data_IF_788171235211
#
_entry.id   IF_788171235211
#
_cell.length_a   1.000
_cell.length_b   1.000
_cell.length_c   1.000
_cell.angle_alpha   90.00
_cell.angle_beta   90.00
_cell.angle_gamma   90.00
#
_symmetry.space_group_name_H-M   'P 1'
#
loop_
_entity.id
_entity.type
_entity.pdbx_description
1 polymer ?
#
# COMPACT_ATOMS: atom_id res chain seq x y z
N UNK A 1 -43.35 21.05 60.02
CA UNK A 1 -43.96 22.06 60.65
C UNK A 1 -42.92 22.75 59.52
N UNK A 2 -43.41 23.63 58.76
CA UNK A 2 -42.87 24.34 57.27
C UNK A 2 -41.88 23.96 56.31
N UNK A 3 -42.11 24.22 54.81
CA UNK A 3 -42.63 25.04 53.88
C UNK A 3 -42.38 24.74 52.74
N UNK A 4 -43.08 24.94 51.59
CA UNK A 4 -43.71 25.03 50.47
C UNK A 4 -42.44 26.49 49.74
N UNK A 5 -42.03 26.14 48.34
CA UNK A 5 -42.65 27.45 47.53
C UNK A 5 -41.55 26.70 46.04
N UNK A 6 -42.82 26.84 44.88
CA UNK A 6 -42.35 26.87 43.89
C UNK A 6 -41.39 27.74 43.40
N UNK A 7 -40.49 27.50 42.06
CA UNK A 7 -40.11 28.65 41.10
C UNK A 7 -39.87 28.32 39.95
N UNK A 8 -40.88 28.06 38.73
CA UNK A 8 -41.12 28.20 38.11
C UNK A 8 -39.95 29.07 36.72
N UNK A 9 -39.18 29.06 35.82
CA UNK A 9 -38.56 29.97 35.25
C UNK A 9 -38.29 29.71 33.92
N UNK A 10 -39.02 29.61 33.05
CA UNK A 10 -38.89 29.03 31.22
C UNK A 10 -38.57 30.42 30.93
N UNK A 11 -36.96 30.60 30.36
CA UNK A 11 -36.77 31.37 29.61
C UNK A 11 -36.50 30.60 28.01
N UNK A 12 -37.76 31.28 27.29
CA UNK A 12 -37.78 31.13 26.20
C UNK A 12 -36.55 31.90 25.40
N UNK A 13 -35.63 31.46 24.50
CA UNK A 13 -34.46 32.53 23.86
C UNK A 13 -34.50 32.13 22.04
N UNK A 14 -35.41 32.79 21.56
CA UNK A 14 -35.87 32.65 20.19
C UNK A 14 -34.96 33.24 19.42
N UNK A 15 -33.55 32.43 18.83
CA UNK A 15 -32.78 32.80 18.28
C UNK A 15 -32.65 32.98 16.63
N UNK A 16 -33.23 33.98 15.91
CA UNK A 16 -33.57 33.85 14.37
C UNK A 16 -32.45 33.76 13.31
N UNK A 17 -32.19 32.88 12.30
CA UNK A 17 -31.64 33.21 11.55
C UNK A 17 -30.12 34.09 11.24
N UNK A 18 -29.32 33.10 10.52
CA UNK A 18 -28.46 33.23 9.40
C UNK A 18 -28.87 32.03 8.54
N UNK A 19 -29.32 32.65 7.46
CA UNK A 19 -29.41 30.90 5.99
C UNK A 19 -27.93 32.02 5.17
N UNK A 20 -26.68 30.89 5.76
CA UNK A 20 -25.50 31.36 4.88
C UNK A 20 -26.34 30.67 2.74
N UNK A 21 -25.85 31.20 2.05
CA UNK A 21 -26.16 30.64 0.63
C UNK A 21 -25.22 29.55 0.78
N UNK A 22 -25.86 28.52 0.26
CA UNK A 22 -25.15 27.05 0.06
C UNK A 22 -24.22 27.53 -1.35
N UNK A 23 -23.16 27.67 -1.15
CA UNK A 23 -22.03 27.59 -2.13
C UNK A 23 -22.37 26.03 -3.11
N UNK A 24 -22.94 26.02 -4.06
CA UNK A 24 -22.61 24.45 -4.40
C UNK A 24 -21.73 23.94 -4.55
N UNK A 25 -20.75 23.09 -3.99
CA UNK A 25 -19.56 22.42 -4.18
C UNK A 25 -19.95 21.32 -4.88
N UNK A 26 -19.36 22.34 -6.28
CA UNK A 26 -18.76 21.15 -7.10
C UNK A 26 -17.87 20.30 -7.08
N UNK A 27 -18.62 19.22 -6.40
CA UNK A 27 -17.70 18.41 -5.67
C UNK A 27 -16.73 17.21 -7.02
N UNK A 28 -16.05 17.80 -7.71
CA UNK A 28 -14.85 17.00 -8.38
C UNK A 28 -15.44 15.70 -8.49
N UNK A 29 -15.45 14.78 -9.83
CA UNK A 29 -15.83 13.69 -9.72
C UNK A 29 -14.85 13.04 -8.93
N UNK A 30 -14.61 12.27 -7.81
CA UNK A 30 -13.97 11.34 -7.53
C UNK A 30 -13.06 10.39 -8.44
N UNK A 31 -11.81 10.86 -8.53
CA UNK A 31 -11.66 9.29 -9.67
C UNK A 31 -11.71 7.95 -8.53
N UNK A 32 -12.75 6.98 -9.14
CA UNK A 32 -12.83 5.87 -9.08
C UNK A 32 -11.60 5.12 -8.41
N UNK A 33 -11.84 4.87 -6.82
CA UNK A 33 -10.52 4.32 -6.03
C UNK A 33 -9.68 3.19 -7.41
N UNK A 34 -8.18 3.33 -7.56
CA UNK A 34 -7.63 3.12 -8.71
C UNK A 34 -7.35 1.46 -7.63
N UNK A 35 -8.44 0.40 -7.88
CA UNK A 35 -8.14 -0.88 -7.29
C UNK A 35 -7.09 -1.53 -7.27
N UNK A 36 -6.16 -0.70 -8.35
CA UNK A 36 -3.97 -1.19 -8.31
C UNK A 36 -3.73 -0.86 -7.14
N UNK A 37 -4.03 -0.23 -6.77
CA UNK A 37 -3.01 0.44 -5.06
C UNK A 37 -3.20 0.37 -3.89
N UNK A 38 -4.59 -0.87 -3.77
CA UNK A 38 -5.05 -0.90 -2.17
C UNK A 38 -5.31 -2.32 -2.14
N UNK A 39 -4.55 -2.85 -1.80
CA UNK A 39 -4.29 -4.57 -1.63
C UNK A 39 -5.42 -5.25 -0.66
N UNK A 40 -6.47 -3.75 -0.26
CA UNK A 40 -7.56 -4.20 0.40
C UNK A 40 -8.60 -3.80 -0.73
N UNK A 41 -8.96 -3.83 -1.91
CA UNK A 41 -9.63 -3.64 -2.93
C UNK A 41 -10.46 -4.51 -3.26
N UNK A 42 -10.02 -6.02 -3.29
CA UNK A 42 -10.22 -7.19 -3.53
C UNK A 42 -10.27 -8.70 -2.75
N UNK A 43 -11.30 -9.45 -2.45
CA UNK A 43 -10.76 -10.37 -1.75
C UNK A 43 -10.15 -11.53 -2.29
N UNK A 44 -9.18 -11.17 -3.21
CA UNK A 44 -8.54 -12.22 -3.49
C UNK A 44 -7.59 -12.33 -2.44
N UNK A 45 -7.74 -13.52 -1.90
CA UNK A 45 -6.87 -14.21 -0.66
C UNK A 45 -5.39 -14.91 -2.26
N UNK A 46 -4.20 -14.03 -1.55
CA UNK A 46 -3.20 -14.74 -1.57
C UNK A 46 -3.05 -16.25 -2.07
N UNK A 47 -2.25 -16.94 -2.46
CA UNK A 47 -0.76 -16.11 -2.86
C UNK A 47 -0.95 -15.42 -4.67
N UNK A 48 -0.12 -14.07 -4.41
CA UNK A 48 0.19 -13.22 -5.46
C UNK A 48 1.68 -13.45 -5.49
N UNK A 49 1.45 -13.76 -6.61
CA UNK A 49 3.16 -13.80 -7.99
C UNK A 49 3.88 -12.77 -8.11
N UNK A 50 4.79 -12.47 -8.00
CA UNK A 50 5.64 -11.16 -8.68
C UNK A 50 7.03 -11.22 -9.45
N UNK A 51 7.53 -10.80 -9.81
CA UNK A 51 9.08 -10.63 -10.40
C UNK A 51 9.55 -9.54 -9.88
N UNK A 52 11.32 -10.32 -9.09
CA UNK A 52 11.89 -8.88 -8.29
C UNK A 52 12.55 -8.29 -9.48
N UNK A 53 12.19 -6.88 -9.20
CA UNK A 53 12.80 -5.68 -10.12
C UNK A 53 14.12 -5.61 -9.43
N UNK A 54 14.46 -5.11 -8.46
CA UNK A 54 15.72 -5.03 -7.75
C UNK A 54 16.01 -5.55 -5.81
N UNK A 55 17.09 -5.57 -5.62
CA UNK A 55 17.65 -6.25 -4.66
C UNK A 55 18.33 -4.94 -3.88
N UNK A 56 18.24 -4.41 -2.85
CA UNK A 56 19.20 -3.44 -1.95
C UNK A 56 19.30 -3.27 -0.75
N UNK A 57 20.68 -2.37 -0.84
CA UNK A 57 20.86 -2.61 1.11
C UNK A 57 21.68 -4.15 2.01
N UNK A 58 22.02 -4.73 0.38
CA UNK A 58 22.42 -6.10 0.77
C UNK A 58 21.11 -7.07 1.10
N UNK A 59 20.41 -6.82 0.38
CA UNK A 59 18.66 -7.76 0.85
C UNK A 59 18.05 -7.23 2.38
N UNK A 60 18.17 -5.99 2.47
CA UNK A 60 17.35 -5.42 3.75
C UNK A 60 15.96 -5.10 2.48
N UNK A 61 16.30 -4.42 1.24
CA UNK A 61 15.03 -3.84 0.25
C UNK A 61 14.77 -4.77 -0.86
N UNK A 62 13.83 -5.49 -1.05
CA UNK A 62 13.05 -5.68 -2.08
C UNK A 62 11.93 -4.96 -3.17
N UNK A 63 12.51 -4.51 -3.97
CA UNK A 63 11.66 -4.18 -4.77
C UNK A 63 10.79 -5.29 -5.92
N UNK A 64 9.44 -5.10 -6.27
CA UNK A 64 8.95 -5.85 -7.44
C UNK A 64 8.36 -5.37 -8.48
N UNK A 65 8.30 -6.10 -9.59
CA UNK A 65 7.58 -5.44 -10.88
C UNK A 65 6.76 -4.52 -10.61
N UNK A 66 5.44 -4.52 -9.66
CA UNK A 66 4.65 -3.83 -9.33
C UNK A 66 5.04 -2.41 -9.00
N UNK A 67 5.65 -2.69 -8.42
CA UNK A 67 6.77 -1.19 -7.48
C UNK A 67 6.68 -0.85 -6.24
N UNK A 68 5.91 -2.46 -5.40
CA UNK A 68 5.96 -2.59 -4.55
C UNK A 68 7.75 -2.62 -4.11
N UNK A 69 7.94 -1.86 -2.44
CA UNK A 69 8.96 -1.85 -1.98
C UNK A 69 8.89 -2.37 -0.79
N UNK A 70 9.48 -3.63 -0.39
CA UNK A 70 9.73 -4.41 0.94
C UNK A 70 10.54 -4.08 1.61
N UNK A 71 10.79 -4.12 3.30
CA UNK A 71 11.70 -4.29 4.24
C UNK A 71 12.07 -5.79 4.24
N UNK A 72 12.77 -6.06 4.51
CA UNK A 72 13.44 -7.43 5.24
C UNK A 72 13.80 -7.81 6.50
N UNK A 73 13.36 -8.38 7.41
CA UNK A 73 13.94 -8.70 8.54
C UNK A 73 14.82 -9.45 8.54
N UNK A 74 15.43 -8.57 9.40
CA UNK A 74 17.00 -8.53 9.99
C UNK A 74 17.59 -10.25 9.63
N UNK A 75 17.16 -11.22 9.75
CA UNK A 75 17.61 -12.71 9.70
C UNK A 75 17.81 -13.13 8.62
N UNK A 76 16.51 -12.67 7.59
CA UNK A 76 16.52 -13.29 6.29
C UNK A 76 17.23 -12.26 5.28
N UNK A 77 17.73 -11.74 5.41
CA UNK A 77 18.75 -10.43 4.75
C UNK A 77 19.90 -11.35 3.86
N UNK A 78 20.33 -12.09 4.41
CA UNK A 78 21.39 -13.05 4.12
C UNK A 78 20.74 -13.98 2.76
N UNK A 79 19.83 -14.04 2.74
CA UNK A 79 18.89 -14.76 1.64
C UNK A 79 18.23 -14.08 1.03
N UNK A 80 18.31 -13.01 1.13
CA UNK A 80 17.43 -12.32 -0.14
C UNK A 80 18.78 -11.31 -0.90
N UNK A 81 19.60 -11.18 -0.59
CA UNK A 81 20.82 -10.52 -0.86
C UNK A 81 21.37 -11.45 -2.08
N UNK A 82 20.52 -12.87 -2.14
CA UNK A 82 20.81 -13.94 -3.40
C UNK A 82 20.06 -13.65 -4.15
N UNK A 83 19.15 -12.81 -4.43
CA UNK A 83 18.37 -12.85 -5.00
C UNK A 83 18.30 -11.78 -6.28
N UNK A 84 17.96 -11.86 -7.59
CA UNK A 84 18.08 -11.24 -8.80
C UNK A 84 17.11 -10.71 -9.09
N UNK A 85 17.26 -10.17 -10.37
CA UNK A 85 15.76 -9.13 -11.12
C UNK A 85 15.61 -10.72 -11.38
N UNK A 86 14.32 -10.74 -11.87
CA UNK A 86 13.35 -11.72 -12.76
C UNK A 86 13.13 -13.00 -11.92
N UNK A 87 13.45 -12.93 -10.53
CA UNK A 87 13.01 -14.37 -10.10
C UNK A 87 11.58 -14.03 -9.64
N UNK A 88 10.73 -14.88 -9.52
CA UNK A 88 9.87 -15.04 -9.42
C UNK A 88 9.29 -15.02 -7.91
N UNK A 89 8.46 -14.23 -7.09
CA UNK A 89 8.14 -14.12 -5.77
C UNK A 89 6.91 -14.65 -5.65
N UNK A 90 6.16 -15.77 -4.53
CA UNK A 90 5.45 -15.97 -3.86
C UNK A 90 4.92 -14.82 -2.73
N UNK A 91 4.02 -14.30 -2.46
CA UNK A 91 3.52 -13.90 -1.68
C UNK A 91 2.45 -14.20 -0.67
N UNK A 92 2.52 -14.27 0.81
CA UNK A 92 1.33 -14.88 1.68
C UNK A 92 1.69 -14.28 2.79
N UNK A 93 0.72 -14.04 4.10
CA UNK A 93 0.52 -13.47 5.03
C UNK A 93 0.92 -14.58 6.07
N UNK A 94 1.86 -14.59 6.98
CA UNK A 94 2.24 -15.76 8.14
C UNK A 94 1.21 -15.14 9.31
N UNK A 95 1.34 -16.81 10.12
CA UNK A 95 0.45 -16.40 11.32
C UNK A 95 1.60 -16.03 12.65
N UNK A 96 2.73 -16.60 12.41
CA UNK A 96 3.80 -15.67 13.37
C UNK A 96 4.80 -14.76 12.99
N UNK A 97 4.39 -13.66 13.29
CA UNK A 97 5.22 -12.55 12.73
C UNK A 97 6.18 -12.06 13.64
N UNK A 98 7.38 -11.76 12.94
CA UNK A 98 8.73 -11.61 13.89
C UNK A 98 8.97 -10.44 13.88
N UNK A 99 7.74 -9.40 15.24
CA UNK A 99 7.16 -8.16 15.15
C UNK A 99 6.57 -7.67 14.48
N UNK A 100 6.56 -6.86 13.25
CA UNK A 100 5.89 -5.99 12.19
C UNK A 100 6.33 -6.87 11.23
N UNK A 101 6.80 -7.49 10.72
CA UNK A 101 7.06 -8.26 9.78
C UNK A 101 5.91 -9.85 9.36
N UNK A 102 4.78 -9.72 8.75
CA UNK A 102 4.17 -10.16 8.91
C UNK A 102 3.57 -10.88 7.31
N UNK A 103 4.22 -10.68 6.33
CA UNK A 103 4.16 -10.64 4.88
C UNK A 103 5.41 -12.13 4.78
N UNK A 104 5.41 -12.84 4.09
CA UNK A 104 6.47 -13.69 3.67
C UNK A 104 6.71 -13.85 2.14
N UNK A 105 7.65 -13.73 1.51
CA UNK A 105 8.66 -13.26 0.32
C UNK A 105 9.17 -15.07 0.46
N UNK A 106 8.50 -15.40 -0.63
CA UNK A 106 9.36 -16.76 -1.16
C UNK A 106 9.34 -17.27 -2.88
N UNK A 107 10.86 -17.53 -2.67
CA UNK A 107 11.16 -17.50 -4.34
C UNK A 107 10.85 -18.85 -4.57
N UNK A 108 9.67 -18.67 -5.58
CA UNK A 108 9.09 -20.19 -6.46
C UNK A 108 10.39 -21.38 -6.78
N UNK A 109 10.01 -22.25 -6.31
CA UNK A 109 11.05 -23.64 -6.76
C UNK A 109 12.27 -23.54 -5.83
N UNK A 110 12.07 -22.83 -4.77
CA UNK A 110 13.16 -23.23 -3.46
C UNK A 110 12.50 -22.57 -2.51
N UNK A 111 12.50 -24.02 -1.81
CA UNK A 111 11.83 -23.63 -0.66
C UNK A 111 12.63 -22.89 0.84
N UNK A 112 13.80 -23.08 0.71
CA UNK A 112 14.62 -22.51 1.89
C UNK A 112 14.88 -20.66 1.58
N UNK A 113 14.46 -20.22 -0.15
CA UNK A 113 14.67 -19.10 -0.15
C UNK A 113 13.73 -18.20 0.30
N UNK A 114 13.48 -17.78 1.26
CA UNK A 114 11.94 -17.47 2.16
C UNK A 114 11.98 -16.14 3.09
N UNK A 115 11.43 -14.91 3.43
CA UNK A 115 11.95 -13.85 3.70
C UNK A 115 10.90 -12.97 4.50
N UNK A 116 10.63 -12.96 5.66
CA UNK A 116 9.97 -12.18 6.17
C UNK A 116 10.06 -10.75 5.85
N UNK A 117 8.92 -10.42 5.80
CA UNK A 117 8.81 -8.25 4.98
C UNK A 117 7.82 -7.92 5.47
N UNK A 118 8.09 -6.60 5.24
CA UNK A 118 7.19 -5.52 5.32
C UNK A 118 6.74 -4.74 4.69
N UNK A 119 5.69 -4.34 3.87
CA UNK A 119 5.69 -3.18 2.79
C UNK A 119 6.18 -1.81 3.59
N UNK A 120 7.06 -1.54 2.69
CA UNK A 120 8.12 -0.10 3.26
C UNK A 120 7.32 0.82 2.38
N UNK A 121 6.61 0.79 1.33
CA UNK A 121 6.10 2.03 0.19
C UNK A 121 5.94 0.96 -0.83
N UNK A 122 5.83 2.07 -1.89
CA UNK A 122 5.82 2.26 -3.85
C UNK A 122 6.72 2.89 -4.32
N UNK A 123 7.98 2.00 -5.34
CA UNK A 123 8.18 3.31 -6.02
C UNK A 123 7.96 3.85 -7.47
N UNK A 124 8.28 4.68 -8.18
CA UNK A 124 7.74 4.53 -9.61
C UNK A 124 8.00 3.54 -10.41
N UNK A 125 7.26 2.87 -10.85
CA UNK A 125 7.81 1.86 -11.62
C UNK A 125 8.06 2.47 -12.93
N UNK A 126 9.57 1.97 -13.27
CA UNK A 126 10.27 2.92 -14.58
C UNK A 126 9.28 1.77 -15.66
N UNK A 127 8.16 2.79 -16.48
CA UNK A 127 8.00 2.31 -17.17
C UNK A 127 9.04 2.00 -18.26
N UNK A 128 9.66 0.47 -18.69
CA UNK A 128 10.49 0.31 -19.67
C UNK A 128 9.40 0.72 -20.68
N UNK A 129 10.29 1.77 -21.54
CA UNK A 129 9.83 2.70 -22.54
C UNK A 129 10.70 1.67 -23.37
N UNK A 130 9.79 0.47 -23.71
CA UNK A 130 9.86 -0.32 -24.72
C UNK A 130 9.32 0.21 -26.33
N UNK A 131 9.91 1.12 -26.36
CA UNK A 131 10.18 1.97 -27.76
C UNK A 131 11.64 0.86 -28.64
N UNK A 132 11.57 0.05 -29.34
CA UNK A 132 12.54 -0.55 -30.15
C UNK A 132 12.72 1.04 -31.07
N UNK A 133 14.22 1.26 -30.52
CA UNK A 133 14.49 2.51 -31.75
C UNK A 133 14.18 2.16 -32.97
N UNK A 134 13.32 2.97 -33.54
CA UNK A 134 12.81 2.17 -34.87
C UNK A 134 13.84 2.85 -35.70
N UNK A 135 15.01 2.13 -36.33
CA UNK A 135 15.62 2.02 -37.39
C UNK A 135 16.72 3.26 -37.28
N UNK A 136 18.03 2.80 -36.65
CA UNK A 136 19.33 3.86 -37.26
C UNK A 136 19.27 3.00 -38.73
N UNK A 137 19.14 3.61 -39.60
CA UNK A 137 18.86 3.25 -41.31
C UNK A 137 20.25 3.76 -41.43
N UNK A 138 21.25 3.50 -41.72
CA UNK A 138 22.58 3.52 -41.85
C UNK A 138 22.20 3.51 -43.51
N UNK A 139 22.21 5.11 -43.57
CA UNK A 139 22.41 5.01 -45.17
C UNK A 139 23.71 5.72 -45.60
N UNK A 140 24.60 4.58 -46.69
CA UNK A 140 25.70 5.08 -47.00
C UNK A 140 27.37 4.33 -46.96
#
# INVERSE_FOLDING_TARGET
>A
MRSVASIAGLALAITVWSAAPAAAQDVAPTPPPSCLSDWSCTRVHPPLGLYVSAVEGGGRYVTLEDGSHWEIEYSDRATTAAWQADDFIGIETIWAPRGDFNILLSRVGDVEQKAAGRLAGRRAVAFRSSDPDPGGFDLE
#
